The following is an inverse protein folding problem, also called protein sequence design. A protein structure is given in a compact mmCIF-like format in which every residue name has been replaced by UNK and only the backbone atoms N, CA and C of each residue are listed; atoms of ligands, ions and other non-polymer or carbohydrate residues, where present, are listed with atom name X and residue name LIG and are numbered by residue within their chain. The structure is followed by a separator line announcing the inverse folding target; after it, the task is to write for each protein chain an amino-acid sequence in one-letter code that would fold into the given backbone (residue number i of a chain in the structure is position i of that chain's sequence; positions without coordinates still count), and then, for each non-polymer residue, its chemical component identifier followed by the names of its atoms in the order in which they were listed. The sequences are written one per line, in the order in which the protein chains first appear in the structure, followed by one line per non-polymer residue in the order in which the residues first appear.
data_IF_978197225055
#
_entry.id   IF_978197225055
#
_cell.length_a   1.000
_cell.length_b   1.000
_cell.length_c   1.000
_cell.angle_alpha   90.00
_cell.angle_beta   90.00
_cell.angle_gamma   90.00
#
_symmetry.space_group_name_H-M   'P 1'
#
loop_
_entity.id
_entity.type
_entity.pdbx_description
1 polymer ?
#
# COMPACT_ATOMS: atom_id res chain seq x y z
N UNK A 1 7.56 18.55 -17.67
CA UNK A 1 6.12 19.25 -17.46
C UNK A 1 6.36 20.23 -16.54
N UNK A 2 6.01 21.12 -16.27
CA UNK A 2 5.57 22.34 -15.33
C UNK A 2 5.26 21.44 -14.03
N UNK A 3 5.83 21.88 -12.82
CA UNK A 3 5.21 21.57 -11.63
C UNK A 3 3.79 21.50 -11.44
N UNK A 4 2.88 20.87 -10.77
CA UNK A 4 1.51 21.27 -10.31
C UNK A 4 1.34 20.29 -8.98
N UNK A 5 -0.14 20.59 -8.38
CA UNK A 5 -0.77 20.11 -7.56
C UNK A 5 -2.46 19.81 -8.16
N UNK A 6 -3.11 18.67 -7.43
CA UNK A 6 -4.13 18.07 -8.30
C UNK A 6 -4.81 17.54 -6.73
N UNK A 7 -6.30 18.24 -6.31
CA UNK A 7 -6.30 17.30 -5.56
C UNK A 7 -8.17 17.10 -5.94
N UNK A 8 -8.77 16.09 -6.03
CA UNK A 8 -9.63 15.14 -6.77
C UNK A 8 -10.57 14.12 -5.19
N UNK A 9 -11.97 14.72 -5.28
CA UNK A 9 -12.68 13.83 -4.93
C UNK A 9 -13.76 13.23 -5.81
N UNK A 10 -13.45 11.86 -5.62
CA UNK A 10 -14.38 11.06 -6.77
C UNK A 10 -15.52 10.35 -6.02
N UNK A 11 -16.03 9.45 -6.64
CA UNK A 11 -17.40 9.55 -6.59
C UNK A 11 -17.96 8.71 -5.72
N UNK A 12 -16.82 7.78 -5.39
CA UNK A 12 -17.26 6.71 -4.17
C UNK A 12 -16.83 7.68 -2.73
N UNK A 13 -16.27 8.96 -2.63
CA UNK A 13 -15.87 9.46 -1.35
C UNK A 13 -14.34 9.59 -1.00
N UNK A 14 -14.22 8.74 -2.00
CA UNK A 14 -12.69 8.51 -1.57
C UNK A 14 -11.48 9.99 -2.40
N UNK A 15 -10.60 10.22 -1.82
CA UNK A 15 -9.92 11.83 -1.94
C UNK A 15 -8.87 11.22 -2.45
N UNK A 16 -8.47 11.93 -3.91
CA UNK A 16 -6.92 11.77 -4.44
C UNK A 16 -6.24 13.19 -4.46
N UNK A 17 -5.20 12.91 -4.02
CA UNK A 17 -4.01 14.12 -4.34
C UNK A 17 -2.98 14.05 -4.39
N UNK A 18 -2.79 15.23 -5.36
CA UNK A 18 -1.02 14.79 -6.32
C UNK A 18 -0.34 15.80 -6.54
N UNK A 19 0.75 15.91 -6.47
CA UNK A 19 1.85 16.42 -6.58
C UNK A 19 2.63 16.41 -7.64
N UNK A 20 3.51 17.52 -8.99
CA UNK A 20 4.22 17.25 -9.58
C UNK A 20 5.15 18.20 -9.28
N UNK A 21 7.16 17.92 -8.69
CA UNK A 21 7.99 18.58 -9.21
C UNK A 21 8.65 18.31 -9.17
N UNK A 22 9.52 18.96 -10.23
CA UNK A 22 10.59 18.56 -10.85
C UNK A 22 10.57 16.99 -11.34
N UNK A 23 11.07 15.85 -10.53
CA UNK A 23 11.31 14.72 -11.22
C UNK A 23 10.54 13.82 -9.65
N UNK A 24 9.94 14.55 -8.67
CA UNK A 24 9.34 13.97 -7.65
C UNK A 24 7.78 13.79 -8.26
N UNK A 25 7.27 12.96 -8.72
CA UNK A 25 5.52 12.78 -8.31
C UNK A 25 5.04 11.98 -7.03
N UNK A 26 4.23 12.54 -6.34
CA UNK A 26 3.69 12.25 -5.24
C UNK A 26 1.90 11.85 -5.11
N UNK A 27 1.54 11.04 -4.78
CA UNK A 27 0.06 10.75 -4.98
C UNK A 27 -0.52 10.20 -3.57
N UNK A 28 -1.84 10.71 -3.06
CA UNK A 28 -2.15 10.36 -1.52
C UNK A 28 -3.39 9.69 -1.94
N UNK A 29 -4.09 8.80 -1.91
CA UNK A 29 -5.26 8.25 -1.89
C UNK A 29 -6.03 8.13 -0.39
N UNK A 30 -6.64 8.52 0.15
CA UNK A 30 -7.66 8.64 1.29
C UNK A 30 -8.89 7.92 1.27
N UNK A 31 -9.09 6.73 1.59
CA UNK A 31 -10.45 6.08 2.43
C UNK A 31 -11.28 6.13 3.42
N UNK A 32 -12.24 7.06 3.27
CA UNK A 32 -12.83 7.53 4.94
C UNK A 32 -13.56 5.86 5.05
N UNK A 33 -13.34 4.78 4.96
CA UNK A 33 -14.07 4.04 5.10
C UNK A 33 -15.50 3.35 6.87
N UNK A 34 -14.69 4.42 7.75
CA UNK A 34 -15.99 4.38 8.99
C UNK A 34 -15.00 5.47 9.74
N UNK A 35 -15.65 5.95 11.19
CA UNK A 35 -15.21 6.88 12.12
C UNK A 35 -13.94 6.52 12.58
N UNK A 36 -13.70 5.49 12.58
CA UNK A 36 -12.26 4.71 13.34
C UNK A 36 -11.20 3.97 12.55
N UNK A 37 -12.10 4.14 11.00
CA UNK A 37 -10.84 3.25 10.29
C UNK A 37 -10.46 3.90 8.98
N UNK A 38 -9.72 4.64 9.05
CA UNK A 38 -9.31 5.22 7.64
C UNK A 38 -7.78 4.93 7.31
N UNK A 39 -8.38 4.70 5.72
CA UNK A 39 -6.62 4.03 5.14
C UNK A 39 -5.71 5.33 4.32
N UNK A 40 -4.65 5.30 4.69
CA UNK A 40 -4.07 6.16 3.62
C UNK A 40 -2.96 5.39 2.62
N UNK A 41 -3.04 5.67 1.24
CA UNK A 41 -2.40 5.06 0.26
C UNK A 41 -1.42 6.04 0.14
N UNK A 42 -0.13 6.23 -0.12
CA UNK A 42 1.12 6.87 -0.58
C UNK A 42 1.55 7.19 -1.26
N UNK A 43 1.93 7.55 -2.24
CA UNK A 43 2.65 6.89 -3.21
C UNK A 43 3.77 7.38 -4.35
N UNK A 44 5.21 7.74 -3.75
CA UNK A 44 6.11 8.48 -4.38
C UNK A 44 6.94 8.39 -5.46
N UNK A 45 7.24 8.64 -6.87
CA UNK A 45 8.43 8.27 -7.19
C UNK A 45 9.23 9.19 -8.16
N UNK A 46 10.51 8.85 -8.18
CA UNK A 46 11.50 9.87 -8.70
C UNK A 46 11.90 9.48 -10.39
N UNK A 47 10.79 8.67 -11.16
CA UNK A 47 11.12 7.78 -12.16
C UNK A 47 12.23 6.78 -12.08
N UNK A 48 12.81 6.61 -11.41
CA UNK A 48 14.20 5.50 -10.64
C UNK A 48 13.64 4.46 -9.89
N UNK A 49 12.94 5.48 -8.76
CA UNK A 49 12.87 4.26 -7.84
C UNK A 49 10.86 5.01 -7.65
N UNK A 50 10.61 4.07 -6.56
CA UNK A 50 9.28 3.65 -6.36
C UNK A 50 9.04 3.53 -4.83
N UNK A 51 8.31 4.56 -3.96
CA UNK A 51 7.74 4.47 -2.93
C UNK A 51 6.33 4.30 -2.12
N UNK A 52 5.64 3.14 -2.16
CA UNK A 52 4.75 3.06 -1.73
C UNK A 52 4.62 2.62 -0.17
N UNK A 53 3.64 3.55 0.51
CA UNK A 53 2.93 3.61 2.15
C UNK A 53 1.49 3.96 2.44
N UNK A 54 1.67 2.67 3.28
CA UNK A 54 0.31 2.53 3.93
C UNK A 54 0.11 3.10 5.31
N UNK A 55 -0.87 4.11 5.30
CA UNK A 55 -0.81 4.89 6.79
C UNK A 55 -2.13 4.50 7.30
N UNK A 56 -2.62 4.65 8.64
CA UNK A 56 -3.13 5.02 9.29
C UNK A 56 -4.37 6.29 9.38
N UNK A 57 -5.20 6.49 10.24
CA UNK A 57 -5.85 7.55 10.36
C UNK A 57 -4.79 9.02 10.61
N UNK A 58 -3.84 8.08 11.83
CA UNK A 58 -2.76 9.10 12.44
C UNK A 58 -1.80 9.28 12.02
N UNK A 59 -1.98 9.17 10.43
CA UNK A 59 -0.38 9.15 9.45
C UNK A 59 0.49 8.47 10.36
N UNK A 60 0.48 7.61 10.66
CA UNK A 60 1.54 6.44 11.06
C UNK A 60 1.66 5.15 10.50
N UNK A 61 3.08 4.87 10.16
CA UNK A 61 3.37 4.33 8.81
C UNK A 61 2.77 2.41 9.27
N UNK A 62 2.26 2.00 8.79
CA UNK A 62 1.39 1.01 8.92
C UNK A 62 2.27 0.09 8.14
N UNK A 63 2.68 0.40 6.99
CA UNK A 63 3.44 -0.73 5.74
C UNK A 63 3.88 0.29 4.80
N UNK A 64 5.43 -0.33 3.54
CA UNK A 64 5.53 0.35 2.80
C UNK A 64 6.33 -0.64 2.27
N UNK A 65 6.68 -0.11 0.69
CA UNK A 65 7.01 -0.73 0.07
C UNK A 65 8.47 -0.03 -1.09
N UNK A 66 9.80 -0.30 -1.12
CA UNK A 66 10.87 0.20 -2.10
C UNK A 66 10.63 -0.71 -2.79
N UNK A 67 11.22 -0.33 -4.00
CA UNK A 67 11.27 -0.07 -5.27
C UNK A 67 12.11 0.51 -6.03
N UNK A 68 13.36 -0.38 -6.08
CA UNK A 68 14.62 0.15 -7.55
C UNK A 68 14.74 -0.62 -8.95
N UNK A 69 13.72 -0.56 -9.26
CA UNK A 69 13.76 -1.18 -10.44
C UNK A 69 12.88 -0.54 -11.73
N UNK A 70 13.64 0.28 -12.74
CA UNK A 70 13.20 1.32 -13.85
C UNK A 70 11.99 0.42 -14.30
N UNK A 71 11.84 -0.64 -14.72
CA UNK A 71 10.78 -1.41 -15.11
C UNK A 71 9.26 -1.87 -14.63
N UNK A 72 9.69 -2.24 -13.26
CA UNK A 72 8.83 -2.25 -12.29
C UNK A 72 8.26 -0.85 -11.86
N UNK A 73 9.34 -0.10 -11.70
CA UNK A 73 8.56 1.28 -11.64
C UNK A 73 7.89 2.15 -12.91
N UNK A 74 7.88 1.68 -14.34
CA UNK A 74 7.09 1.88 -15.15
C UNK A 74 5.70 1.63 -14.74
N UNK A 75 5.57 -0.29 -14.68
CA UNK A 75 4.73 -0.67 -14.39
C UNK A 75 3.84 -0.08 -13.68
N UNK A 76 4.18 0.65 -12.53
CA UNK A 76 3.67 0.85 -10.87
C UNK A 76 3.36 2.77 -11.44
N UNK A 77 4.09 2.97 -11.66
CA UNK A 77 4.46 4.77 -12.43
C UNK A 77 3.75 5.13 -13.72
N UNK A 78 3.71 4.52 -14.74
CA UNK A 78 2.77 4.77 -15.80
C UNK A 78 1.28 5.12 -16.20
N UNK A 79 0.82 4.13 -14.99
CA UNK A 79 -0.72 4.14 -15.00
C UNK A 79 -0.95 5.42 -14.18
N UNK A 80 -0.79 6.06 -13.81
CA UNK A 80 -0.93 7.48 -12.85
C UNK A 80 -0.37 8.99 -13.65
N UNK A 81 0.90 8.97 -14.35
CA UNK A 81 2.06 9.68 -15.12
C UNK A 81 1.09 10.27 -16.36
N UNK A 82 1.38 9.39 -17.26
CA UNK A 82 0.29 9.39 -18.19
C UNK A 82 -0.95 9.59 -18.80
N UNK A 83 -1.45 8.87 -18.04
CA UNK A 83 -3.37 9.27 -17.90
C UNK A 83 -3.80 10.82 -17.56
N UNK A 84 -2.88 11.60 -17.31
CA UNK A 84 -2.95 12.57 -16.37
C UNK A 84 -2.74 13.59 -17.46
N UNK A 85 -1.88 14.03 -18.12
CA UNK A 85 -1.58 14.64 -19.44
C UNK A 85 -2.56 14.78 -20.66
N UNK A 86 -3.41 13.50 -20.22
CA UNK A 86 -4.89 13.42 -20.98
C UNK A 86 -5.91 14.38 -20.13
N UNK A 87 -5.92 14.20 -18.93
CA UNK A 87 -7.14 14.73 -17.72
C UNK A 87 -6.65 15.98 -17.56
N UNK A 88 -5.79 16.68 -18.57
CA UNK A 88 -5.16 18.53 -18.29
C UNK A 88 -6.64 19.13 -19.33
N UNK A 89 -7.06 18.23 -20.48
CA UNK A 89 -7.96 18.59 -21.45
C UNK A 89 -9.22 18.43 -20.54
N UNK A 90 -9.41 17.82 -19.47
CA UNK A 90 -10.49 17.53 -19.15
C UNK A 90 -11.03 18.86 -18.25
N UNK A 91 -12.14 19.43 -18.29
CA UNK A 91 -12.75 20.54 -17.81
C UNK A 91 -12.59 20.13 -16.53
N UNK A 92 -12.10 20.64 -15.47
CA UNK A 92 -12.37 20.77 -14.29
C UNK A 92 -13.86 20.54 -13.50
N UNK A 93 -13.77 19.07 -12.71
CA UNK A 93 -15.48 18.95 -12.48
C UNK A 93 -15.27 19.82 -11.02
N UNK A 94 -16.56 20.26 -10.43
CA UNK A 94 -16.92 21.17 -9.29
C UNK A 94 -16.03 20.97 -8.03
N UNK A 95 -15.52 19.25 -7.76
CA UNK A 95 -14.49 18.84 -6.57
C UNK A 95 -12.93 18.32 -7.18
N UNK A 96 -12.71 19.36 -8.36
CA UNK A 96 -11.70 18.97 -8.94
C UNK A 96 -10.67 20.96 -8.27
N UNK A 97 -9.66 20.21 -7.86
CA UNK A 97 -8.70 21.61 -7.09
C UNK A 97 -7.23 21.51 -8.11
N UNK A 98 -7.07 22.68 -8.74
CA UNK A 98 -5.57 22.26 -9.51
C UNK A 98 -4.62 23.93 -9.56
N UNK A 99 -3.73 23.29 -9.57
CA UNK A 99 -2.56 24.11 -9.09
C UNK A 99 -1.59 24.20 -9.65
N UNK A 100 -0.80 25.43 -10.12
CA UNK A 100 0.53 25.01 -10.70
C UNK A 100 1.51 25.44 -10.10
N UNK A 101 2.79 24.67 -9.64
CA UNK A 101 3.84 24.94 -8.64
C UNK A 101 4.84 25.60 -9.60
N UNK A 102 5.09 26.65 -9.84
CA UNK A 102 6.59 27.05 -10.16
C UNK A 102 7.83 27.36 -10.17
N UNK A 103 7.62 27.61 -8.68
CA UNK A 103 8.91 27.20 -8.06
C UNK A 103 8.70 26.63 -6.62
N UNK A 104 9.62 26.33 -6.16
CA UNK A 104 9.73 25.27 -4.66
C UNK A 104 9.26 25.94 -3.63
N UNK A 105 8.95 27.36 -3.65
CA UNK A 105 8.31 27.70 -2.71
C UNK A 105 6.43 27.83 -2.83
N UNK A 106 6.05 27.00 -3.78
CA UNK A 106 4.89 27.38 -3.85
C UNK A 106 4.12 25.64 -3.66
N UNK A 107 5.28 24.87 -3.84
CA UNK A 107 4.99 23.77 -2.42
C UNK A 107 4.61 23.86 -1.28
N UNK A 108 3.49 23.94 -1.18
CA UNK A 108 2.74 23.80 0.45
C UNK A 108 3.36 22.93 1.18
N UNK A 109 3.47 23.38 2.77
CA UNK A 109 4.29 22.95 3.63
C UNK A 109 4.00 21.11 3.98
N UNK A 110 2.62 20.79 3.55
CA UNK A 110 2.24 19.63 3.45
C UNK A 110 2.48 18.67 2.30
N UNK A 111 2.86 19.18 1.14
CA UNK A 111 3.88 18.41 0.30
C UNK A 111 4.86 18.54 0.37
N UNK A 112 5.88 19.00 1.61
CA UNK A 112 6.95 18.87 1.62
C UNK A 112 7.45 17.47 2.04
N UNK A 113 7.09 16.85 3.28
CA UNK A 113 6.59 15.54 3.49
C UNK A 113 6.61 14.51 2.30
N UNK A 114 5.07 14.55 1.50
CA UNK A 114 5.49 14.34 0.67
C UNK A 114 6.21 13.72 -0.69
N UNK A 115 6.93 14.98 -1.07
CA UNK A 115 8.16 14.91 -1.65
C UNK A 115 9.62 14.07 -0.94
N UNK A 116 10.34 14.19 0.36
CA UNK A 116 10.75 13.93 0.47
C UNK A 116 11.11 12.11 0.64
N UNK A 117 11.49 12.00 -0.81
CA UNK A 117 11.99 10.43 -0.89
C UNK A 117 12.70 9.86 0.38
N UNK A 118 13.58 10.70 0.21
CA UNK A 118 14.85 9.85 1.74
C UNK A 118 14.38 10.16 2.90
N UNK A 119 13.57 10.84 3.07
CA UNK A 119 12.84 10.82 4.57
C UNK A 119 12.18 9.70 4.42
N UNK A 120 11.12 9.59 3.54
CA UNK A 120 10.02 8.11 3.91
C UNK A 120 10.98 6.95 3.38
N UNK A 121 11.80 6.93 2.64
CA UNK A 121 12.42 5.36 2.57
C UNK A 121 13.45 5.11 4.15
N UNK A 122 13.87 6.38 4.75
CA UNK A 122 14.37 6.25 6.17
C UNK A 122 13.27 5.69 7.41
N UNK A 123 12.03 6.24 7.11
CA UNK A 123 10.87 5.52 7.98
C UNK A 123 10.76 4.07 7.82
N UNK A 124 10.84 3.95 6.26
CA UNK A 124 9.81 2.44 5.94
C UNK A 124 11.30 1.56 6.42
N UNK A 125 12.10 1.73 6.03
CA UNK A 125 13.55 0.97 6.61
C UNK A 125 13.45 0.58 8.14
N UNK A 126 13.55 1.89 8.74
CA UNK A 126 13.17 1.37 10.22
C UNK A 126 12.04 0.87 10.97
N UNK A 127 10.84 1.16 10.00
CA UNK A 127 9.60 0.24 9.98
C UNK A 127 10.30 -1.79 9.81
N UNK A 128 10.43 -1.45 8.89
CA UNK A 128 10.95 -3.23 8.20
C UNK A 128 12.19 -3.23 9.34
N UNK A 129 13.22 -2.95 9.96
CA UNK A 129 13.53 -3.29 10.81
C UNK A 129 12.98 -3.60 12.24
N UNK A 130 12.34 -2.91 12.82
CA UNK A 130 11.40 -2.88 13.96
C UNK A 130 10.63 -4.30 13.77
N UNK A 131 9.93 -4.82 12.61
CA UNK A 131 8.54 -5.59 12.46
C UNK A 131 9.73 -6.98 12.48
N UNK A 132 11.15 -6.92 11.66
CA UNK A 132 11.74 -8.03 11.69
C UNK A 132 12.03 -8.06 13.24
N UNK A 133 12.33 -7.43 13.86
CA UNK A 133 12.81 -7.97 15.60
C UNK A 133 11.95 -8.51 16.44
N UNK A 134 10.44 -7.86 16.17
CA UNK A 134 9.69 -8.52 16.65
C UNK A 134 8.54 -9.36 16.29
N UNK A 135 9.18 -10.19 14.94
CA UNK A 135 9.12 -11.14 14.45
C UNK A 135 9.72 -12.11 15.12
N UNK A 136 11.03 -12.10 15.32
CA UNK A 136 12.29 -13.16 15.78
C UNK A 136 12.15 -13.33 17.04
N UNK A 137 11.70 -12.38 17.86
CA UNK A 137 10.92 -12.43 19.10
C UNK A 137 9.75 -13.52 19.63
N UNK A 138 8.85 -13.11 18.46
CA UNK A 138 7.19 -13.97 18.74
C UNK A 138 7.97 -15.67 18.08
N UNK A 139 8.77 -15.70 17.46
CA UNK A 139 9.05 -17.05 17.08
C UNK A 139 10.06 -18.17 18.02
N UNK A 140 10.42 -16.94 19.35
CA UNK A 140 10.79 -17.70 20.58
C UNK A 140 9.98 -18.31 21.29
N UNK A 141 8.64 -17.48 21.21
CA UNK A 141 7.38 -17.62 22.74
C UNK A 141 6.14 -17.39 22.99
N UNK A 142 5.65 -17.95 21.14
CA UNK A 142 4.35 -18.38 21.43
C UNK A 142 3.98 -18.93 20.36
N UNK A 143 3.49 -20.03 21.06
CA UNK A 143 2.51 -21.42 20.97
C UNK A 143 1.11 -20.67 20.40
N UNK A 144 0.18 -20.91 19.64
CA UNK A 144 -1.05 -21.35 19.17
C UNK A 144 -2.14 -20.11 19.51
N UNK A 145 -2.11 -19.65 20.68
CA UNK A 145 -2.96 -18.79 20.93
C UNK A 145 -3.35 -17.43 20.26
N UNK A 146 -2.44 -16.89 19.50
CA UNK A 146 -2.61 -15.51 18.85
C UNK A 146 -3.00 -15.79 17.65
N UNK A 147 -3.30 -16.32 17.12
CA UNK A 147 -3.72 -17.02 15.65
C UNK A 147 -4.90 -16.35 15.32
N UNK A 148 -6.00 -16.43 15.92
CA UNK A 148 -7.44 -16.24 16.13
C UNK A 148 -7.60 -14.55 16.05
N UNK A 149 -6.73 -13.87 16.63
CA UNK A 149 -7.49 -12.59 16.59
C UNK A 149 -6.80 -11.54 15.63
N UNK A 150 -5.97 -12.36 14.86
CA UNK A 150 -5.83 -11.60 13.16
C UNK A 150 -6.63 -12.16 12.11
N UNK A 151 -7.35 -13.36 12.79
CA UNK A 151 -8.78 -13.55 11.32
C UNK A 151 -9.83 -12.70 11.59
N UNK A 152 -10.06 -12.63 10.15
CA UNK A 152 -11.72 -12.19 10.06
C UNK A 152 -13.24 -12.71 10.73
N UNK A 153 -13.60 -12.01 11.41
CA UNK A 153 -14.38 -12.76 12.05
C UNK A 153 -15.83 -13.80 11.13
N UNK A 154 -16.03 -14.65 11.92
CA UNK A 154 -16.70 -16.27 11.17
C UNK A 154 -15.99 -16.72 10.08
N UNK A 155 -14.67 -16.59 10.04
CA UNK A 155 -13.47 -17.23 8.95
C UNK A 155 -12.85 -18.14 9.62
N UNK A 156 -12.05 -18.90 9.32
CA UNK A 156 -10.83 -19.59 9.45
C UNK A 156 -10.07 -19.35 8.80
N UNK A 157 -9.92 -18.86 7.94
CA UNK A 157 -8.70 -19.07 6.89
C UNK A 157 -8.38 -17.45 6.36
N UNK A 158 -9.29 -16.55 6.45
CA UNK A 158 -9.30 -15.51 6.38
C UNK A 158 -8.28 -14.25 7.26
N UNK A 159 -6.55 -14.35 7.05
CA UNK A 159 -5.86 -13.81 8.04
C UNK A 159 -4.40 -14.01 7.72
N UNK A 160 -4.15 -13.62 8.59
CA UNK A 160 -2.50 -13.76 9.23
C UNK A 160 -2.23 -15.39 9.90
N UNK A 161 -2.65 -16.45 8.36
CA UNK A 161 -2.35 -17.96 8.94
C UNK A 161 -3.89 -18.22 9.36
N UNK A 162 -4.35 -19.56 9.68
CA UNK A 162 -5.86 -19.91 9.48
C UNK A 162 -5.84 -20.65 11.08
N UNK A 163 -6.90 -20.35 11.67
CA UNK A 163 -7.45 -21.84 13.12
C UNK A 163 -8.25 -22.98 12.40
N UNK A 164 -8.21 -23.60 11.29
CA UNK A 164 -8.77 -24.63 10.65
C UNK A 164 -7.89 -25.24 11.30
N UNK A 165 -8.50 -26.87 12.00
CA UNK A 165 -7.63 -27.92 11.82
C UNK A 165 -7.03 -29.16 10.86
N UNK A 166 -8.61 -28.50 10.05
CA UNK A 166 -8.62 -29.50 9.34
C UNK A 166 -9.15 -28.75 7.98
N UNK A 167 -8.86 -29.25 6.67
CA UNK A 167 -8.59 -28.29 5.51
C UNK A 167 -10.20 -28.15 5.26
N UNK A 168 -10.85 -28.75 5.27
CA UNK A 168 -12.50 -29.01 5.59
C UNK A 168 -13.18 -28.13 5.84
N UNK A 169 -12.97 -27.74 7.21
CA UNK A 169 -13.14 -26.82 8.49
C UNK A 169 -13.67 -25.35 7.86
N UNK A 170 -14.43 -24.83 7.23
CA UNK A 170 -14.96 -23.72 7.26
C UNK A 170 -15.67 -22.87 7.93
N UNK A 171 -15.89 -21.68 8.93
CA UNK A 171 -16.44 -20.99 9.47
C UNK A 171 -17.77 -20.65 9.08
N UNK A 172 -18.61 -20.00 9.65
CA UNK A 172 -19.65 -19.69 9.37
C UNK A 172 -20.09 -18.44 8.09
N UNK A 173 -18.96 -17.38 7.70
CA UNK A 173 -19.19 -17.42 6.38
C UNK A 173 -18.38 -17.85 5.25
N UNK A 174 -18.97 -19.15 5.10
CA UNK A 174 -18.24 -20.23 4.21
C UNK A 174 -17.52 -19.96 2.78
N UNK A 175 -18.27 -18.90 2.01
CA UNK A 175 -18.44 -18.95 1.26
C UNK A 175 -17.22 -17.74 0.92
N UNK A 176 -16.28 -16.69 1.59
CA UNK A 176 -15.39 -15.66 1.71
C UNK A 176 -14.50 -16.60 2.58
N UNK A 177 -14.84 -17.85 3.41
CA UNK A 177 -13.65 -18.67 3.63
C UNK A 177 -13.06 -19.21 2.89
N UNK A 178 -14.04 -19.75 2.26
CA UNK A 178 -13.32 -20.83 1.15
C UNK A 178 -12.30 -19.67 0.26
N UNK A 179 -12.41 -19.03 -0.73
CA UNK A 179 -11.52 -18.14 -0.96
C UNK A 179 -10.57 -17.69 0.02
N UNK A 180 -10.33 -17.04 0.84
CA UNK A 180 -9.06 -17.31 1.57
C UNK A 180 -8.33 -18.48 2.13
N UNK A 181 -9.34 -19.87 1.90
CA UNK A 181 -8.41 -21.50 2.34
C UNK A 181 -7.50 -21.37 0.87
N UNK A 182 -8.49 -21.56 -0.45
CA UNK A 182 -7.74 -21.58 -1.60
C UNK A 182 -6.57 -20.32 -2.07
N UNK A 183 -6.91 -19.45 -1.67
CA UNK A 183 -5.27 -18.77 -1.56
C UNK A 183 -4.55 -18.33 -0.57
N UNK A 184 -4.18 -19.29 0.27
CA UNK A 184 -3.81 -19.66 0.87
C UNK A 184 -2.76 -20.61 0.60
N UNK A 185 -3.15 -21.71 -0.19
CA UNK A 185 -2.84 -22.56 -1.16
C UNK A 185 -2.13 -22.13 -2.04
N UNK A 186 -2.37 -21.29 -2.61
CA UNK A 186 -1.45 -20.98 -4.04
C UNK A 186 0.23 -21.20 -3.95
N UNK A 187 0.63 -21.80 -5.23
CA UNK A 187 2.05 -22.77 -5.18
C UNK A 187 2.86 -21.63 -5.21
N UNK A 188 2.47 -20.20 -6.04
CA UNK A 188 3.09 -19.06 -5.80
C UNK A 188 3.22 -18.09 -5.07
N UNK A 189 3.64 -18.46 -3.39
CA UNK A 189 3.44 -17.36 -2.40
C UNK A 189 5.46 -16.91 -1.93
N UNK A 190 5.51 -15.91 -1.64
CA UNK A 190 6.81 -15.37 -1.09
C UNK A 190 6.02 -14.59 0.54
N UNK A 191 6.53 -15.44 1.43
CA UNK A 191 6.23 -15.47 3.09
C UNK A 191 7.24 -13.67 3.55
N UNK A 192 6.40 -13.70 4.36
CA UNK A 192 6.80 -11.99 5.04
C UNK A 192 8.80 -12.22 5.36
N UNK A 193 8.66 -11.18 4.91
CA UNK A 193 10.66 -11.39 4.59
C UNK A 193 10.98 -12.15 4.24
N UNK A 194 10.75 -13.13 3.20
CA UNK A 194 11.35 -14.07 3.23
C UNK A 194 11.91 -13.73 1.52
N UNK A 195 13.04 -14.44 0.56
CA UNK A 195 13.37 -14.37 -0.33
C UNK A 195 12.79 -15.57 -0.83
N UNK A 196 11.94 -15.51 -2.57
CA UNK A 196 11.80 -16.66 -3.32
C UNK A 196 11.61 -16.28 -4.72
N UNK A 197 11.76 -17.44 -5.75
CA UNK A 197 11.76 -16.68 -7.23
C UNK A 197 12.81 -15.97 -7.00
N UNK A 198 13.91 -15.56 -7.07
CA UNK A 198 14.69 -14.57 -6.70
C UNK A 198 13.54 -12.99 -6.22
N UNK A 199 12.54 -12.84 -5.95
CA UNK A 199 12.51 -11.96 -5.58
C UNK A 199 12.43 -11.70 -3.89
N UNK A 200 12.49 -10.52 -3.09
CA UNK A 200 12.20 -10.18 -1.71
C UNK A 200 10.71 -9.91 -1.39
N UNK A 201 10.14 -10.75 -0.31
CA UNK A 201 8.81 -10.34 -0.09
C UNK A 201 9.63 -9.14 0.96
N UNK A 202 9.17 -7.81 1.08
CA UNK A 202 9.62 -6.46 1.79
C UNK A 202 8.39 -6.60 3.07
N UNK A 203 7.21 -6.91 2.72
CA UNK A 203 5.98 -6.86 3.45
C UNK A 203 6.02 -7.79 4.75
N UNK A 204 4.90 -7.18 5.71
CA UNK A 204 4.88 -8.26 6.64
C UNK A 204 3.53 -9.66 6.81
N UNK A 205 3.38 -9.40 5.78
CA UNK A 205 2.23 -10.81 5.19
C UNK A 205 3.10 -11.13 4.19
N UNK A 206 2.35 -12.66 3.92
CA UNK A 206 2.54 -12.71 2.76
C UNK A 206 1.66 -12.84 1.09
N UNK A 207 2.93 -12.71 0.25
CA UNK A 207 2.14 -12.32 -1.21
C UNK A 207 1.74 -13.59 -1.96
N UNK A 208 1.03 -13.34 -2.49
CA UNK A 208 0.88 -14.25 -3.54
C UNK A 208 0.86 -13.81 -4.99
N UNK A 209 1.01 -14.94 -6.14
CA UNK A 209 0.67 -15.06 -7.16
C UNK A 209 -0.46 -14.27 -7.87
N UNK A 210 -0.63 -13.17 -8.83
CA UNK A 210 -1.72 -12.58 -9.18
C UNK A 210 -2.96 -13.21 -9.59
N UNK A 211 -2.78 -14.60 -10.20
CA UNK A 211 -4.04 -15.32 -10.62
C UNK A 211 -4.68 -16.16 -9.46
N UNK A 212 -3.85 -15.95 -8.16
CA UNK A 212 -4.46 -16.62 -7.23
C UNK A 212 -5.61 -15.56 -6.53
N UNK A 213 -5.25 -13.99 -6.47
CA UNK A 213 -6.13 -13.14 -6.12
C UNK A 213 -7.01 -13.05 -6.96
N UNK A 214 -7.14 -13.22 -8.19
CA UNK A 214 -8.15 -12.95 -8.95
C UNK A 214 -9.13 -14.37 -8.56
#
# INVERSE_FOLDING_TARGET
VPGFSRTRVLSDGERERRVHYGRLTAVETSVDLDQDNALVLRQVSDGSSFLQLILNRHQELVDCEYLKDPRAVLHRGNGSVLCELSSLSTPPSTNDTFRLIRSARDVGADWKELLDLRLLRRKCRKLHRQIRLALREQQGTAGKKKRDLFLYPGTNWCGSGNSARKFTELGVNARADRCCRDHDHCPFTIEAFKKKFHLFNYRFHTVSHCECDE
#
